data_IF_957363521550
#
_entry.id   IF_957363521550
#
_cell.length_a   1.000
_cell.length_b   1.000
_cell.length_c   1.000
_cell.angle_alpha   90.00
_cell.angle_beta   90.00
_cell.angle_gamma   90.00
#
_symmetry.space_group_name_H-M   'P 1'
#
loop_
_entity.id
_entity.type
_entity.pdbx_description
1 polymer ?
#
# COMPACT_ATOMS: atom_id res chain seq x y z
N UNK A 1 19.98 -5.59 3.78
CA UNK A 1 19.12 -5.21 4.53
C UNK A 1 18.03 -5.39 4.16
N UNK A 2 17.23 -5.66 5.01
CA UNK A 2 15.79 -6.15 5.12
C UNK A 2 15.33 -4.50 5.21
N UNK A 3 13.90 -4.51 4.47
CA UNK A 3 12.76 -3.17 4.74
C UNK A 3 11.42 -3.43 4.18
N UNK A 4 10.49 -2.61 4.89
CA UNK A 4 8.97 -3.41 4.74
C UNK A 4 9.03 -1.97 3.81
N UNK A 5 8.22 -2.31 2.89
CA UNK A 5 7.45 -1.34 1.64
C UNK A 5 6.17 -1.94 1.32
N UNK A 6 5.11 -1.16 1.07
CA UNK A 6 3.51 -0.87 0.93
C UNK A 6 3.64 -1.53 -0.46
N UNK A 7 2.50 -1.85 -1.35
CA UNK A 7 2.88 -1.94 -2.72
C UNK A 7 1.41 -1.78 -3.00
N UNK A 8 0.23 -1.37 -3.77
CA UNK A 8 -0.96 -1.30 -3.87
C UNK A 8 -1.22 -2.39 -4.45
N UNK A 9 -3.00 -3.01 -4.17
CA UNK A 9 -3.01 -4.26 -5.19
C UNK A 9 -2.92 -3.98 -6.97
N UNK A 10 -2.26 -5.43 -7.35
CA UNK A 10 -1.78 -5.25 -8.52
C UNK A 10 -0.65 -4.75 -9.10
N UNK A 11 0.18 -4.12 -8.04
CA UNK A 11 1.79 -3.95 -8.50
C UNK A 11 2.65 -5.35 -8.75
N UNK A 12 3.31 -5.13 -9.33
CA UNK A 12 4.59 -5.85 -9.09
C UNK A 12 5.40 -5.92 -8.18
N UNK A 13 5.22 -6.74 -7.89
CA UNK A 13 6.04 -6.84 -6.61
C UNK A 13 7.25 -7.96 -6.51
N UNK A 14 8.76 -7.17 -6.20
CA UNK A 14 9.56 -7.76 -6.18
C UNK A 14 9.99 -9.43 -5.73
N UNK A 15 11.15 -9.65 -6.88
CA UNK A 15 11.65 -11.22 -6.55
C UNK A 15 11.96 -11.41 -5.11
N UNK A 16 11.66 -12.70 -4.26
CA UNK A 16 12.13 -12.59 -2.90
C UNK A 16 11.52 -12.00 -1.58
N UNK A 17 10.77 -11.37 -2.36
CA UNK A 17 9.92 -10.29 -1.02
C UNK A 17 8.93 -11.28 -0.23
N UNK A 18 9.02 -11.02 1.13
CA UNK A 18 8.34 -12.23 1.82
C UNK A 18 7.16 -10.85 2.16
N UNK A 19 6.26 -12.14 1.97
CA UNK A 19 4.93 -11.16 2.27
C UNK A 19 4.20 -11.18 3.83
N UNK A 20 4.20 -9.85 4.53
CA UNK A 20 3.80 -9.86 6.05
C UNK A 20 2.29 -9.68 6.41
N UNK A 21 1.30 -8.92 5.27
CA UNK A 21 -0.10 -9.08 5.48
C UNK A 21 -0.49 -7.75 4.69
N UNK A 22 -2.18 -7.02 4.86
CA UNK A 22 -2.77 -6.65 4.17
C UNK A 22 -3.17 -5.19 5.44
N UNK A 23 -3.19 -4.27 4.81
CA UNK A 23 -3.96 -3.24 5.74
C UNK A 23 -5.12 -2.42 4.84
N UNK A 24 -6.76 -2.49 5.39
CA UNK A 24 -7.25 -1.52 4.45
C UNK A 24 -7.44 -0.37 5.08
N UNK A 25 -6.96 0.87 4.21
CA UNK A 25 -7.39 2.48 4.61
C UNK A 25 -8.71 2.91 4.79
N UNK A 26 -9.46 3.44 5.32
CA UNK A 26 -10.41 4.10 4.47
C UNK A 26 -9.97 5.75 4.42
N UNK A 27 -9.95 6.85 3.31
CA UNK A 27 -9.30 7.92 3.48
C UNK A 27 -10.59 8.69 2.75
N UNK A 28 -10.87 9.95 3.50
CA UNK A 28 -11.92 10.96 2.64
C UNK A 28 -11.01 12.16 2.44
N UNK A 29 -11.76 11.74 1.20
CA UNK A 29 -11.11 13.32 0.13
C UNK A 29 -12.37 14.77 -0.31
N UNK A 30 -11.67 15.75 0.47
CA UNK A 30 -12.41 16.90 -0.04
C UNK A 30 -12.07 17.19 -1.39
N UNK A 31 -13.91 17.29 -1.97
CA UNK A 31 -13.51 17.85 -3.53
C UNK A 31 -14.08 19.38 -3.68
N UNK A 32 -13.51 19.92 -4.08
CA UNK A 32 -13.89 21.34 -4.73
C UNK A 32 -15.53 22.21 -4.59
N UNK A 33 -16.19 20.94 -4.34
CA UNK A 33 -17.45 21.02 -4.83
C UNK A 33 -18.64 20.65 -3.63
N UNK A 34 -18.09 20.79 -2.04
CA UNK A 34 -18.74 20.18 -1.30
C UNK A 34 -19.34 19.05 -1.11
N UNK A 35 -19.09 18.02 -2.36
CA UNK A 35 -18.83 16.80 -2.24
C UNK A 35 -17.66 15.80 -1.36
N UNK A 36 -17.70 15.23 -0.41
CA UNK A 36 -16.97 14.07 0.25
C UNK A 36 -17.29 12.75 -0.71
N UNK A 37 -15.81 11.95 -0.99
CA UNK A 37 -16.12 10.64 -1.25
C UNK A 37 -14.79 9.99 -0.05
N UNK A 38 -15.82 9.00 0.21
CA UNK A 38 -14.94 7.62 1.17
C UNK A 38 -14.33 6.91 -0.08
N UNK A 39 -12.87 6.59 0.33
CA UNK A 39 -11.73 5.55 -0.56
C UNK A 39 -11.59 4.80 0.26
N UNK A 40 -11.41 3.44 -0.35
CA UNK A 40 -11.24 2.50 0.46
C UNK A 40 -9.54 1.98 -0.23
N UNK A 41 -8.40 2.46 0.73
CA UNK A 41 -7.44 1.97 0.03
C UNK A 41 -6.97 0.45 0.36
N UNK A 42 -6.54 -0.56 0.18
CA UNK A 42 -6.04 -1.69 -0.03
C UNK A 42 -4.29 -1.64 -0.23
N UNK A 43 -3.52 -1.53 1.21
CA UNK A 43 -1.90 -1.69 0.74
C UNK A 43 -1.79 -2.96 1.58
N UNK A 44 -0.29 -3.67 0.88
CA UNK A 44 -0.07 -5.22 0.87
C UNK A 44 1.51 -4.95 1.28
N UNK A 45 1.74 -5.63 2.43
CA UNK A 45 3.19 -5.11 3.06
C UNK A 45 4.21 -6.39 2.78
N UNK A 46 5.53 -6.03 2.46
CA UNK A 46 6.34 -6.70 2.18
C UNK A 46 7.66 -6.76 2.78
N UNK A 47 8.04 -7.82 3.22
CA UNK A 47 9.27 -7.40 3.38
C UNK A 47 10.94 -7.48 2.48
N UNK A 48 11.08 -6.56 2.09
CA UNK A 48 12.20 -6.31 0.86
C UNK A 48 13.50 -6.34 1.17
N UNK A 49 14.32 -7.23 0.80
CA UNK A 49 15.85 -7.07 0.68
C UNK A 49 16.83 -5.87 -0.16
N UNK A 50 16.90 -4.74 0.06
CA UNK A 50 17.50 -4.01 -0.33
C UNK A 50 19.11 -3.74 -0.29
N UNK A 51 20.21 -3.79 -1.31
CA UNK A 51 21.25 -3.53 -1.07
C UNK A 51 21.50 -2.17 -0.67
N UNK A 52 22.79 -2.20 0.60
CA UNK A 52 22.70 -0.69 0.24
C UNK A 52 23.45 -0.03 -0.92
#
# INVERSE_FOLDING_TARGET
>A
MKKIYKYPTGATIPEGAEYLGTVTQTKDFDRDDDEWFVCWLVWHYFLVEVKE
#
